data_IF_200678260224
#
_entry.id   IF_200678260224
#
_cell.length_a   1.000
_cell.length_b   1.000
_cell.length_c   1.000
_cell.angle_alpha   90.00
_cell.angle_beta   90.00
_cell.angle_gamma   90.00
#
_symmetry.space_group_name_H-M   'P 1'
#
loop_
_entity.id
_entity.type
_entity.pdbx_description
1 polymer ?
#
# COMPACT_ATOMS: atom_id res chain seq x y z
N UNK A 1 -7.80 17.02 85.63
CA UNK A 1 -6.65 17.00 84.47
C UNK A 1 -7.34 15.77 83.16
N UNK A 2 -8.60 16.50 82.35
CA UNK A 2 -8.62 15.02 81.27
C UNK A 2 -7.72 16.00 79.84
N UNK A 3 -7.42 15.65 79.40
CA UNK A 3 -6.73 16.04 78.23
C UNK A 3 -7.52 15.41 76.64
N UNK A 4 -8.50 16.11 75.93
CA UNK A 4 -8.99 15.57 74.87
C UNK A 4 -7.87 15.00 73.70
N UNK A 5 -7.78 13.94 73.42
CA UNK A 5 -6.60 13.18 72.47
C UNK A 5 -7.80 13.90 71.00
N UNK A 6 -7.10 14.84 70.50
CA UNK A 6 -7.59 15.07 69.26
C UNK A 6 -7.13 13.88 67.85
N UNK A 7 -8.59 13.36 67.84
CA UNK A 7 -7.85 12.40 66.51
C UNK A 7 -7.49 12.91 65.13
N UNK A 8 -6.16 12.96 65.10
CA UNK A 8 -6.50 13.71 63.49
C UNK A 8 -6.59 12.32 62.40
N UNK A 9 -7.84 12.11 61.43
CA UNK A 9 -8.07 11.28 60.24
C UNK A 9 -7.43 12.04 59.28
N UNK A 10 -6.25 11.27 59.25
CA UNK A 10 -5.57 11.36 58.04
C UNK A 10 -6.59 10.88 56.54
N UNK A 11 -7.22 12.02 55.72
CA UNK A 11 -8.36 11.66 54.71
C UNK A 11 -6.97 11.26 53.68
N UNK A 12 -6.37 9.78 53.40
CA UNK A 12 -5.84 9.42 52.15
C UNK A 12 -6.73 9.76 50.82
N UNK A 13 -5.91 11.10 50.17
CA UNK A 13 -6.36 11.12 49.00
C UNK A 13 -5.67 10.00 47.70
N UNK A 14 -6.63 9.06 47.66
CA UNK A 14 -6.00 8.23 46.68
C UNK A 14 -5.94 9.14 45.17
N UNK A 15 -4.83 8.71 44.12
CA UNK A 15 -4.51 9.84 43.77
C UNK A 15 -4.58 8.67 42.37
N UNK A 16 -6.15 8.79 41.74
CA UNK A 16 -6.47 8.10 40.56
C UNK A 16 -4.97 8.35 39.12
N UNK A 17 -4.67 7.11 39.22
CA UNK A 17 -3.90 7.10 37.88
C UNK A 17 -4.47 7.12 36.77
N UNK A 18 -4.29 8.42 35.90
CA UNK A 18 -5.10 8.20 34.77
C UNK A 18 -4.00 7.30 34.21
N UNK A 19 -5.30 6.51 33.29
CA UNK A 19 -4.64 5.04 32.22
C UNK A 19 -4.51 5.73 30.86
N UNK A 20 -3.25 5.47 30.58
CA UNK A 20 -2.56 6.09 29.03
C UNK A 20 -3.65 5.91 28.03
N UNK A 21 -4.50 7.01 27.87
CA UNK A 21 -5.27 6.80 26.24
C UNK A 21 -4.93 6.74 25.40
N UNK A 22 -5.23 5.95 24.28
CA UNK A 22 -4.95 5.29 23.33
C UNK A 22 -5.09 6.67 22.59
N UNK A 23 -3.86 7.15 21.67
CA UNK A 23 -4.04 8.44 20.64
C UNK A 23 -5.29 8.07 19.80
N UNK A 24 -6.29 9.00 19.50
CA UNK A 24 -7.58 9.51 19.20
C UNK A 24 -6.82 8.81 17.37
N UNK A 25 -8.27 7.80 16.93
CA UNK A 25 -7.66 7.67 15.49
C UNK A 25 -7.60 8.48 14.93
N UNK A 26 -6.57 8.56 13.78
CA UNK A 26 -6.31 9.58 12.95
C UNK A 26 -7.63 10.00 11.76
N UNK A 27 -8.14 11.40 12.72
CA UNK A 27 -9.60 11.74 11.53
C UNK A 27 -9.42 11.84 10.20
N UNK A 28 -9.70 11.63 9.20
CA UNK A 28 -9.51 12.05 7.48
C UNK A 28 -9.85 13.20 7.55
N UNK A 29 -9.01 13.92 6.76
CA UNK A 29 -8.94 15.38 6.86
C UNK A 29 -10.01 15.72 6.29
N UNK A 30 -11.15 16.81 6.42
CA UNK A 30 -12.16 17.48 5.58
C UNK A 30 -11.22 17.39 3.67
N UNK A 31 -12.44 18.14 3.00
CA UNK A 31 -12.24 18.35 1.72
C UNK A 31 -11.59 19.50 1.30
N UNK A 32 -11.72 20.44 2.01
CA UNK A 32 -10.92 21.88 2.18
C UNK A 32 -9.58 21.78 2.51
N UNK A 33 -9.38 20.85 3.96
CA UNK A 33 -7.61 20.34 4.39
C UNK A 33 -7.01 19.81 3.10
N UNK A 34 -7.84 18.87 2.76
CA UNK A 34 -6.90 18.43 1.62
C UNK A 34 -6.90 19.06 0.28
N UNK A 35 -7.56 19.86 0.12
CA UNK A 35 -7.31 20.88 -1.17
C UNK A 35 -6.52 22.14 -0.81
N UNK A 36 -6.42 22.75 0.57
CA UNK A 36 -5.12 23.42 1.22
C UNK A 36 -3.52 22.92 0.87
N UNK A 37 -3.94 21.19 1.06
CA UNK A 37 -2.50 20.66 1.18
C UNK A 37 -2.20 20.71 -0.32
N UNK A 38 -3.04 20.27 -1.19
CA UNK A 38 -2.48 20.05 -3.07
C UNK A 38 -2.16 21.60 -3.10
N UNK A 39 -2.99 22.63 -2.80
CA UNK A 39 -2.40 23.84 -3.35
C UNK A 39 -1.07 23.87 -3.17
N UNK A 40 -0.50 23.84 -1.75
CA UNK A 40 1.19 23.90 -1.44
C UNK A 40 1.66 23.12 -2.09
N UNK A 41 1.68 21.82 -1.94
CA UNK A 41 1.97 20.73 -2.82
C UNK A 41 2.37 21.27 -4.56
N UNK A 42 1.31 22.02 -5.40
CA UNK A 42 1.75 22.48 -6.16
C UNK A 42 2.17 23.47 -6.64
N UNK A 43 2.59 24.20 -5.34
CA UNK A 43 3.35 25.36 -5.17
C UNK A 43 4.49 25.40 -5.17
N UNK A 44 4.85 24.28 -4.26
CA UNK A 44 6.28 23.94 -3.86
C UNK A 44 7.31 23.32 -4.64
N UNK A 45 6.50 22.32 -5.62
CA UNK A 45 7.22 21.16 -6.81
C UNK A 45 6.70 22.10 -7.94
N UNK A 46 7.98 23.12 -8.47
CA UNK A 46 7.85 22.71 -10.26
C UNK A 46 7.04 21.41 -10.90
N UNK A 47 6.37 21.44 -10.61
CA UNK A 47 5.67 20.35 -11.19
C UNK A 47 5.29 20.47 -12.69
N UNK A 48 6.28 20.61 -13.70
CA UNK A 48 6.54 19.76 -15.03
C UNK A 48 5.68 18.60 -15.29
N UNK A 49 5.02 18.06 -14.45
CA UNK A 49 4.43 17.20 -14.90
C UNK A 49 3.14 16.79 -15.80
N UNK A 50 3.82 17.57 -17.07
CA UNK A 50 3.10 17.77 -18.25
C UNK A 50 2.00 16.50 -18.67
N UNK A 51 1.94 15.60 -18.15
CA UNK A 51 1.01 14.56 -18.24
C UNK A 51 -0.74 15.29 -18.35
N UNK A 52 -1.02 15.24 -19.69
CA UNK A 52 -1.83 15.61 -20.91
C UNK A 52 -3.29 14.69 -19.42
N UNK A 53 -4.43 14.93 -18.85
CA UNK A 53 -5.36 14.22 -18.57
C UNK A 53 -6.70 14.72 -18.86
N UNK A 54 -7.64 13.95 -19.79
CA UNK A 54 -8.98 14.32 -19.89
C UNK A 54 -9.53 13.97 -18.39
N UNK A 55 -10.61 14.85 -18.11
CA UNK A 55 -11.48 15.18 -17.13
C UNK A 55 -12.61 14.39 -17.38
N UNK A 56 -13.77 14.36 -17.01
CA UNK A 56 -14.77 14.06 -16.77
C UNK A 56 -16.22 14.85 -17.70
N UNK A 57 -15.27 15.82 -17.71
CA UNK A 57 -15.59 17.69 -17.82
C UNK A 57 -15.42 17.76 -19.47
N UNK A 58 -15.02 16.88 -20.08
CA UNK A 58 -14.55 17.03 -21.59
C UNK A 58 -13.46 17.60 -21.34
N UNK A 59 -12.08 18.39 -20.25
CA UNK A 59 -11.98 19.25 -20.43
C UNK A 59 -10.40 18.61 -20.31
N UNK A 60 -9.18 19.26 -21.35
CA UNK A 60 -7.73 18.56 -21.46
C UNK A 60 -7.15 19.44 -20.34
N UNK A 61 -6.72 18.86 -19.12
CA UNK A 61 -5.96 19.32 -17.92
C UNK A 61 -4.38 19.30 -18.47
N UNK A 62 -3.62 20.16 -18.55
CA UNK A 62 -2.01 20.09 -19.27
C UNK A 62 -1.42 19.49 -17.75
N UNK A 63 -1.64 19.79 -16.36
CA UNK A 63 -0.60 18.92 -15.59
C UNK A 63 -1.56 18.15 -14.35
N UNK A 64 -1.06 17.59 -13.82
CA UNK A 64 -1.75 16.67 -12.79
C UNK A 64 -1.97 17.83 -11.51
N UNK A 65 -1.64 18.82 -11.32
CA UNK A 65 -2.16 19.72 -10.56
C UNK A 65 -3.35 20.55 -10.52
N UNK A 66 -3.64 20.83 -12.37
CA UNK A 66 -4.41 21.71 -12.45
C UNK A 66 -6.19 21.13 -12.50
N UNK A 67 -5.42 19.36 -13.04
CA UNK A 67 -6.74 18.51 -12.69
C UNK A 67 -7.37 17.99 -11.10
N UNK A 68 -6.56 18.29 -10.03
CA UNK A 68 -6.37 18.27 -8.93
C UNK A 68 -6.86 19.42 -8.22
N UNK A 69 -6.48 20.35 -8.41
CA UNK A 69 -7.32 22.10 -8.15
C UNK A 69 -8.87 21.98 -8.86
N UNK A 70 -9.06 21.59 -9.72
CA UNK A 70 -10.13 21.58 -10.41
C UNK A 70 -10.98 20.62 -10.10
N UNK A 71 -10.75 19.63 -9.37
CA UNK A 71 -11.43 18.23 -8.35
C UNK A 71 -11.68 18.68 -7.08
N UNK A 72 -11.14 20.31 -6.43
CA UNK A 72 -11.68 20.88 -5.46
C UNK A 72 -12.66 22.20 -5.66
N UNK A 73 -12.51 22.40 -6.44
CA UNK A 73 -14.00 22.75 -7.19
C UNK A 73 -15.34 22.13 -7.47
N UNK A 74 -15.11 21.05 -8.58
CA UNK A 74 -15.31 19.81 -8.62
C UNK A 74 -15.28 18.68 -8.05
N UNK A 75 -15.83 18.19 -6.84
CA UNK A 75 -15.46 16.98 -6.36
C UNK A 75 -16.12 15.83 -6.90
N UNK A 76 -17.15 16.13 -8.35
CA UNK A 76 -17.31 14.96 -8.78
C UNK A 76 -16.18 14.59 -10.48
N UNK A 77 -15.22 15.73 -9.99
CA UNK A 77 -14.53 15.48 -11.77
C UNK A 77 -13.70 14.14 -10.96
N UNK A 78 -13.48 13.70 -12.59
CA UNK A 78 -12.78 12.13 -12.43
C UNK A 78 -11.86 12.40 -13.57
N UNK A 79 -10.92 11.50 -14.09
CA UNK A 79 -10.42 10.74 -14.94
C UNK A 79 -11.41 10.55 -16.23
N UNK A 80 -11.31 10.96 -17.47
CA UNK A 80 -11.81 10.18 -18.34
C UNK A 80 -10.74 9.46 -18.84
N UNK A 81 -11.07 7.74 -18.94
CA UNK A 81 -10.25 6.75 -19.75
C UNK A 81 -10.51 7.15 -21.01
N UNK A 82 -11.24 7.90 -21.90
CA UNK A 82 -11.38 7.77 -23.24
C UNK A 82 -11.07 9.09 -23.66
N UNK A 83 -9.34 9.70 -23.81
CA UNK A 83 -8.81 11.25 -24.19
C UNK A 83 -9.57 11.89 -25.47
N UNK A 84 -10.26 10.68 -26.45
CA UNK A 84 -10.94 11.02 -27.29
C UNK A 84 -12.13 11.84 -27.15
N UNK A 85 -12.80 12.36 -25.65
CA UNK A 85 -13.88 13.10 -25.23
C UNK A 85 -13.13 14.46 -25.17
N UNK A 86 -11.75 14.48 -24.60
CA UNK A 86 -10.82 15.87 -24.65
C UNK A 86 -10.27 15.99 -25.94
N UNK A 87 -9.93 15.38 -27.11
CA UNK A 87 -9.18 15.96 -27.94
C UNK A 87 -10.18 16.50 -29.49
N UNK A 88 -11.45 16.80 -29.43
CA UNK A 88 -11.69 17.49 -30.42
C UNK A 88 -12.02 16.59 -31.69
N UNK A 89 -12.77 16.98 -32.82
CA UNK A 89 -12.76 16.19 -33.71
C UNK A 89 -11.84 15.70 -34.48
N UNK A 90 -11.86 14.20 -34.37
CA UNK A 90 -10.30 13.46 -34.53
C UNK A 90 -10.57 12.89 -36.03
N UNK A 91 -10.94 13.84 -37.00
CA UNK A 91 -11.35 13.67 -38.24
C UNK A 91 -9.83 14.10 -39.11
N UNK A 92 -8.64 14.41 -38.27
CA UNK A 92 -7.30 14.24 -38.93
C UNK A 92 -6.39 12.64 -38.50
N UNK A 93 -7.40 12.04 -37.49
CA UNK A 93 -6.44 10.65 -37.22
C UNK A 93 -7.06 9.39 -37.58
N UNK A 94 -8.30 9.58 -38.85
CA UNK A 94 -9.26 8.25 -39.44
C UNK A 94 -8.11 7.66 -39.95
N UNK A 95 -7.45 7.98 -40.95
CA UNK A 95 -5.91 7.70 -41.53
C UNK A 95 -5.01 6.96 -40.90
N UNK A 96 -4.98 7.29 -39.72
CA UNK A 96 -3.76 6.82 -38.85
C UNK A 96 -4.37 5.11 -38.35
N UNK A 97 -3.56 3.91 -38.57
CA UNK A 97 -4.03 2.34 -38.27
C UNK A 97 -3.35 2.24 -36.93
N UNK A 98 -4.40 1.86 -36.02
CA UNK A 98 -4.42 1.70 -34.74
C UNK A 98 -3.04 0.63 -34.26
N UNK A 99 -1.79 1.34 -33.97
CA UNK A 99 -0.66 0.20 -33.38
C UNK A 99 -1.52 -0.82 -33.07
N UNK A 100 -0.98 -1.85 -34.02
CA UNK A 100 -1.00 -3.28 -33.37
C UNK A 100 -0.12 -3.83 -32.31
N UNK A 101 -0.82 -3.64 -31.17
CA UNK A 101 -0.43 -4.42 -29.75
C UNK A 101 0.11 -5.34 -30.21
N UNK A 102 1.60 -5.42 -29.98
CA UNK A 102 2.59 -6.84 -29.71
C UNK A 102 1.90 -7.98 -29.43
N UNK A 103 2.18 -9.47 -29.90
CA UNK A 103 1.21 -10.49 -28.90
C UNK A 103 1.73 -9.77 -27.54
N UNK A 104 0.44 -10.44 -26.58
CA UNK A 104 0.79 -10.10 -24.82
C UNK A 104 1.66 -11.55 -25.16
N UNK A 105 2.77 -11.20 -24.30
CA UNK A 105 3.57 -12.16 -23.27
C UNK A 105 2.79 -12.83 -22.92
N UNK A 106 3.11 -14.06 -23.39
CA UNK A 106 2.44 -15.45 -22.29
C UNK A 106 3.33 -15.42 -21.23
N UNK A 107 2.85 -15.65 -19.92
CA UNK A 107 2.98 -16.19 -18.87
C UNK A 107 3.64 -17.39 -18.92
N UNK A 108 4.96 -17.90 -18.30
CA UNK A 108 5.24 -19.51 -18.52
C UNK A 108 4.70 -19.81 -17.54
N UNK A 109 4.43 -21.55 -18.44
CA UNK A 109 3.86 -21.99 -17.51
C UNK A 109 4.34 -23.03 -16.56
N UNK A 110 3.88 -23.59 -15.41
CA UNK A 110 4.86 -23.62 -13.86
C UNK A 110 6.11 -24.66 -14.43
N UNK A 111 5.86 -25.69 -15.54
CA UNK A 111 6.72 -26.36 -15.52
C UNK A 111 7.99 -25.81 -16.45
N UNK A 112 7.87 -24.99 -17.17
CA UNK A 112 8.68 -24.34 -17.83
C UNK A 112 9.75 -23.37 -16.87
N UNK A 113 8.99 -22.98 -15.30
CA UNK A 113 9.48 -22.12 -14.32
C UNK A 113 10.43 -23.05 -13.47
N UNK A 114 10.18 -24.38 -13.54
CA UNK A 114 10.79 -25.54 -12.78
C UNK A 114 11.74 -26.05 -13.36
N UNK A 115 11.54 -25.98 -14.51
CA UNK A 115 12.51 -26.72 -15.45
C UNK A 115 13.90 -25.87 -15.61
N UNK A 116 13.72 -24.06 -15.68
CA UNK A 116 14.49 -23.19 -15.62
C UNK A 116 14.72 -22.77 -14.15
N UNK A 117 14.00 -22.95 -13.29
CA UNK A 117 15.10 -23.41 -11.50
C UNK A 117 15.47 -24.86 -11.35
N UNK A 118 15.65 -25.50 -12.33
CA UNK A 118 16.72 -26.75 -11.96
C UNK A 118 17.63 -26.48 -12.60
N UNK A 119 17.70 -26.29 -14.00
CA UNK A 119 18.89 -26.07 -14.84
C UNK A 119 19.81 -24.65 -14.56
N UNK A 120 19.19 -23.57 -14.37
CA UNK A 120 19.87 -22.48 -14.05
C UNK A 120 19.95 -21.71 -12.23
N UNK A 121 19.55 -22.30 -11.93
CA UNK A 121 19.03 -22.19 -10.38
C UNK A 121 17.77 -20.86 -10.15
N UNK A 122 17.43 -20.15 -8.96
CA UNK A 122 16.78 -19.10 -9.02
C UNK A 122 17.42 -17.64 -9.30
N UNK A 123 16.94 -16.94 -10.41
CA UNK A 123 16.98 -16.25 -10.63
C UNK A 123 17.06 -14.80 -9.61
N UNK A 124 18.47 -14.27 -9.62
CA UNK A 124 18.15 -13.26 -8.34
C UNK A 124 17.08 -12.44 -8.08
N UNK A 125 15.90 -11.84 -9.12
CA UNK A 125 14.69 -11.35 -8.43
C UNK A 125 13.14 -12.09 -8.24
N UNK A 126 14.09 -13.45 -8.23
CA UNK A 126 12.93 -14.71 -6.67
C UNK A 126 13.69 -14.38 -5.51
N UNK A 127 14.92 -14.14 -5.06
CA UNK A 127 15.73 -14.22 -4.10
C UNK A 127 15.91 -12.70 -3.29
N UNK A 128 14.93 -12.02 -3.52
CA UNK A 128 14.66 -10.59 -2.90
C UNK A 128 14.20 -11.16 -1.62
N UNK A 129 14.71 -10.64 -0.26
CA UNK A 129 14.52 -11.18 0.56
C UNK A 129 13.41 -10.81 1.52
N UNK A 130 13.13 -9.64 0.92
CA UNK A 130 11.33 -8.89 1.25
C UNK A 130 10.44 -9.21 1.11
N UNK A 131 10.46 -10.48 0.93
CA UNK A 131 8.78 -11.45 -0.26
C UNK A 131 8.36 -12.12 1.21
N UNK A 132 7.96 -11.93 1.64
CA UNK A 132 6.98 -13.17 2.77
C UNK A 132 5.98 -13.61 2.47
N UNK A 133 5.81 -15.16 1.41
CA UNK A 133 5.03 -15.77 0.97
C UNK A 133 4.54 -17.00 1.85
N UNK A 134 3.57 -17.27 2.51
CA UNK A 134 3.26 -18.59 2.92
C UNK A 134 2.13 -19.42 2.13
N UNK A 135 1.95 -20.75 2.93
CA UNK A 135 0.85 -21.51 2.02
C UNK A 135 -0.50 -22.16 2.68
N UNK A 136 -1.02 -22.77 2.72
CA UNK A 136 -2.14 -22.82 3.35
C UNK A 136 -2.00 -23.53 5.08
N UNK A 137 -0.62 -24.58 4.61
CA UNK A 137 -0.46 -25.46 5.67
C UNK A 137 0.12 -24.35 6.70
N UNK A 138 0.27 -23.33 6.30
CA UNK A 138 1.03 -22.05 7.60
C UNK A 138 2.38 -22.07 7.07
N UNK A 139 2.99 -22.91 6.08
CA UNK A 139 4.67 -22.52 6.02
C UNK A 139 4.80 -21.39 5.92
N UNK A 140 6.19 -20.66 5.98
CA UNK A 140 6.74 -19.41 5.67
C UNK A 140 7.75 -19.61 4.73
N UNK A 141 7.59 -18.95 3.75
CA UNK A 141 8.81 -18.65 2.39
C UNK A 141 9.42 -17.51 2.77
N UNK A 142 10.74 -16.90 2.73
CA UNK A 142 11.37 -15.33 2.78
C UNK A 142 11.73 -15.29 1.40
N UNK A 143 11.37 -16.00 0.55
CA UNK A 143 11.91 -15.45 -1.07
C UNK A 143 10.71 -16.34 -1.94
N UNK A 144 10.45 -15.23 -3.00
CA UNK A 144 9.98 -16.32 -4.50
C UNK A 144 10.46 -17.18 -4.60
N UNK A 145 11.66 -17.68 -4.73
CA UNK A 145 12.47 -18.45 -5.00
C UNK A 145 12.22 -19.98 -3.63
N UNK A 146 11.92 -19.73 -2.66
CA UNK A 146 11.65 -20.45 -2.00
C UNK A 146 10.30 -21.45 -1.92
N UNK A 147 9.50 -20.75 -1.98
CA UNK A 147 7.52 -20.96 -2.41
C UNK A 147 7.93 -21.25 -3.87
N UNK A 148 8.79 -20.85 -4.98
CA UNK A 148 8.43 -21.70 -6.32
C UNK A 148 8.92 -22.92 -6.07
N UNK A 149 10.04 -22.87 -5.34
CA UNK A 149 11.32 -24.68 -5.26
C UNK A 149 9.89 -25.71 -4.48
N UNK A 150 9.41 -25.11 -3.26
CA UNK A 150 8.23 -26.00 -2.73
C UNK A 150 7.21 -25.97 -4.01
N UNK A 151 6.85 -25.41 -4.50
CA UNK A 151 5.63 -25.57 -5.45
C UNK A 151 6.01 -26.76 -7.07
N UNK A 152 7.39 -26.75 -7.36
CA UNK A 152 8.19 -27.70 -8.19
C UNK A 152 8.03 -28.78 -7.72
N UNK A 153 8.04 -28.85 -6.43
CA UNK A 153 7.82 -30.07 -5.50
C UNK A 153 6.52 -31.03 -5.52
N UNK A 154 5.35 -30.05 -4.99
CA UNK A 154 4.08 -29.91 -4.92
C UNK A 154 3.05 -29.32 -6.13
N UNK A 155 2.88 -29.56 -7.26
CA UNK A 155 2.14 -28.59 -7.86
C UNK A 155 0.78 -27.83 -7.73
N UNK A 156 0.24 -28.72 -6.31
CA UNK A 156 -0.59 -28.02 -6.10
C UNK A 156 -0.59 -26.96 -4.81
N UNK A 157 0.36 -26.85 -4.36
CA UNK A 157 0.99 -25.63 -3.43
C UNK A 157 0.34 -24.88 -3.57
N UNK A 158 -0.51 -23.51 -3.08
CA UNK A 158 -1.33 -22.58 -3.36
C UNK A 158 -0.82 -21.79 -2.15
N UNK A 159 -0.32 -20.17 -2.84
CA UNK A 159 -0.21 -18.76 -1.68
C UNK A 159 -1.55 -18.96 -0.91
N UNK A 160 -1.39 -19.12 0.69
CA UNK A 160 -2.36 -18.29 1.38
C UNK A 160 -2.72 -16.94 1.26
N UNK A 161 -3.42 -15.72 1.49
CA UNK A 161 -3.96 -14.75 2.01
C UNK A 161 -3.20 -14.17 3.03
N UNK A 162 -3.16 -15.17 3.83
CA UNK A 162 -3.10 -14.25 5.41
C UNK A 162 -1.61 -15.81 5.59
N UNK A 163 -0.64 -14.93 6.34
CA UNK A 163 0.14 -15.67 6.55
C UNK A 163 0.31 -15.62 8.29
N UNK A 164 0.98 -16.95 8.99
CA UNK A 164 0.93 -17.11 10.61
C UNK A 164 1.78 -15.87 10.54
N UNK A 165 1.26 -15.18 11.99
CA UNK A 165 2.18 -13.66 12.17
C UNK A 165 3.44 -14.68 12.88
N UNK A 166 4.59 -13.91 12.61
CA UNK A 166 5.84 -14.23 13.15
C UNK A 166 5.67 -14.28 14.94
N UNK A 167 6.02 -15.57 15.73
CA UNK A 167 5.90 -15.73 16.69
C UNK A 167 7.39 -15.02 17.71
N UNK A 168 7.39 -14.61 18.62
CA UNK A 168 8.27 -13.92 19.15
C UNK A 168 9.04 -14.89 19.49
N UNK A 169 10.18 -15.20 19.19
CA UNK A 169 11.38 -16.38 19.63
C UNK A 169 11.39 -16.09 21.18
N UNK A 170 11.38 -17.23 21.78
CA UNK A 170 11.45 -17.37 22.80
C UNK A 170 12.92 -17.41 22.67
N UNK A 171 13.61 -16.48 23.64
CA UNK A 171 15.00 -15.93 24.34
C UNK A 171 15.69 -17.56 24.46
N UNK A 172 16.59 -17.80 24.48
CA UNK A 172 16.93 -19.01 25.17
C UNK A 172 17.38 -18.87 26.82
N UNK A 173 16.69 -19.24 27.53
CA UNK A 173 17.10 -19.62 28.97
C UNK A 173 18.10 -19.74 29.48
N UNK A 174 19.28 -18.71 29.23
CA UNK A 174 20.07 -18.84 30.20
C UNK A 174 20.18 -19.76 31.43
N UNK A 175 21.04 -20.80 31.61
CA UNK A 175 20.36 -21.43 32.89
C UNK A 175 21.32 -20.85 33.80
N UNK A 176 20.56 -20.05 35.10
CA UNK A 176 21.15 -19.84 36.07
C UNK A 176 21.91 -20.89 37.07
N UNK A 177 23.12 -20.87 36.89
CA UNK A 177 24.23 -21.34 37.93
C UNK A 177 24.85 -20.53 38.73
#
# INVERSE_FOLDING_TARGET
MKVPIAVLFLAGVALAQELPTRPPKPTRPSLEERCKMIAQKCQSVNQANTLKICGSDKQMYTSKCQFMLARCENPSLRVDRNIRHCMGDLSQFSNMTKPTRGPRPTKPSLEDVCQKIKMEGCPDKMNEANIRICDMNGNVYTSKCAFMTARCADPTLRPSRRCPRPQPTSEPTEPAL
#
